data_IF_327879398522
#
_entry.id   IF_327879398522
#
_cell.length_a   1.000
_cell.length_b   1.000
_cell.length_c   1.000
_cell.angle_alpha   90.00
_cell.angle_beta   90.00
_cell.angle_gamma   90.00
#
_symmetry.space_group_name_H-M   'P 1'
#
loop_
_entity.id
_entity.type
_entity.pdbx_description
1 polymer ?
#
# COMPACT_ATOMS: atom_id res chain seq x y z
N UNK A 1 20.19 -6.87 4.55
CA UNK A 1 19.20 -8.00 4.23
C UNK A 1 18.81 -7.95 2.74
N UNK A 2 19.81 -8.62 2.30
CA UNK A 2 20.08 -8.97 0.54
C UNK A 2 19.18 -10.16 0.21
N UNK A 3 18.78 -11.27 1.68
CA UNK A 3 17.82 -12.07 1.07
C UNK A 3 16.54 -12.05 0.18
N UNK A 4 16.05 -11.25 1.10
CA UNK A 4 14.92 -10.48 0.66
C UNK A 4 14.80 -9.82 -0.67
N UNK A 5 15.44 -8.97 -0.89
CA UNK A 5 16.00 -8.10 -2.16
C UNK A 5 15.48 -8.50 -3.53
N UNK A 6 16.28 -10.05 -3.62
CA UNK A 6 16.26 -10.88 -4.96
C UNK A 6 14.66 -11.91 -4.93
N UNK A 7 14.06 -12.06 -4.07
CA UNK A 7 12.44 -12.24 -4.14
C UNK A 7 11.69 -11.53 -4.24
N UNK A 8 11.96 -10.40 -3.11
CA UNK A 8 10.84 -9.09 -3.43
C UNK A 8 10.11 -9.06 -4.65
N UNK A 9 9.03 -8.50 -4.66
CA UNK A 9 8.48 -8.41 -6.64
C UNK A 9 8.20 -7.07 -6.89
N UNK A 10 9.89 -6.63 -6.80
CA UNK A 10 9.83 -4.75 -6.91
C UNK A 10 9.39 -4.13 -8.62
N UNK A 11 8.68 -5.13 -9.30
CA UNK A 11 8.06 -4.69 -10.43
C UNK A 11 6.28 -4.54 -9.92
N UNK A 12 6.19 -5.51 -9.51
CA UNK A 12 4.34 -5.59 -9.02
C UNK A 12 4.48 -4.13 -8.49
N UNK A 13 5.19 -4.20 -7.23
CA UNK A 13 5.68 -2.42 -6.09
C UNK A 13 5.60 -1.42 -7.25
N UNK A 14 6.41 -1.12 -8.38
CA UNK A 14 6.30 -0.53 -8.94
C UNK A 14 5.18 0.01 -10.01
N UNK A 15 3.91 -1.53 -10.39
CA UNK A 15 3.20 -0.86 -11.00
C UNK A 15 2.21 -0.28 -10.20
N UNK A 16 2.19 -1.11 -8.94
CA UNK A 16 1.02 -0.72 -7.60
C UNK A 16 1.07 0.66 -7.50
N UNK A 17 2.12 1.19 -7.40
CA UNK A 17 2.51 2.72 -6.79
C UNK A 17 2.32 3.52 -7.98
N UNK A 18 3.08 3.27 -9.33
CA UNK A 18 2.37 4.01 -10.51
C UNK A 18 0.77 3.98 -10.79
N UNK A 19 0.14 3.09 -10.79
CA UNK A 19 -1.25 3.06 -10.40
C UNK A 19 -1.77 4.30 -9.88
N UNK A 20 -1.93 3.83 -8.85
CA UNK A 20 -1.57 4.93 -7.33
C UNK A 20 -1.69 6.61 -7.86
N UNK A 21 -0.37 6.55 -7.89
CA UNK A 21 0.00 7.99 -9.03
C UNK A 21 -1.02 8.96 -9.71
N UNK A 22 -1.67 7.69 -10.48
CA UNK A 22 -2.78 8.27 -11.76
C UNK A 22 -3.73 9.12 -10.89
N UNK A 23 -4.06 9.13 -9.83
CA UNK A 23 -4.82 9.98 -9.36
C UNK A 23 -4.43 10.93 -7.69
N UNK A 24 -3.21 10.74 -7.69
CA UNK A 24 -2.76 11.33 -6.36
C UNK A 24 -1.78 12.91 -7.42
N UNK A 25 -2.12 14.14 -6.95
CA UNK A 25 -1.28 15.20 -7.04
C UNK A 25 -0.85 15.55 -6.21
N UNK A 26 -0.14 15.92 -5.42
CA UNK A 26 0.70 16.01 -3.91
C UNK A 26 2.02 15.69 -4.09
N UNK A 27 2.84 15.97 -5.06
CA UNK A 27 3.90 14.59 -4.86
C UNK A 27 4.89 15.22 -3.85
N UNK A 28 5.00 16.85 -3.67
CA UNK A 28 5.92 17.19 -2.54
C UNK A 28 5.65 16.31 -1.12
N UNK A 29 4.70 16.69 -0.98
CA UNK A 29 4.05 15.70 0.17
C UNK A 29 4.51 14.41 0.23
N UNK A 30 4.38 13.32 -0.70
CA UNK A 30 5.16 12.05 -0.72
C UNK A 30 6.25 12.26 -0.99
N UNK A 31 7.68 13.18 -1.39
CA UNK A 31 8.80 13.15 -1.59
C UNK A 31 9.59 13.58 -0.32
N UNK A 32 8.51 14.42 0.76
CA UNK A 32 8.86 14.30 1.89
C UNK A 32 9.98 13.92 2.87
N UNK A 33 11.30 14.17 3.18
CA UNK A 33 11.17 12.96 4.69
C UNK A 33 10.77 12.97 5.88
N UNK A 34 9.81 14.18 5.95
CA UNK A 34 8.68 13.81 7.17
C UNK A 34 7.71 13.10 6.95
N UNK A 35 7.49 12.26 8.08
CA UNK A 35 6.08 11.79 8.20
C UNK A 35 5.15 12.21 7.99
N UNK A 36 4.17 11.82 6.08
CA UNK A 36 3.12 12.47 6.39
C UNK A 36 2.00 12.58 7.33
N UNK A 37 1.49 13.94 7.43
CA UNK A 37 0.32 14.18 8.41
C UNK A 37 -0.67 15.20 7.55
N UNK A 38 -1.83 15.24 8.25
CA UNK A 38 -2.80 16.14 8.19
C UNK A 38 -2.44 17.73 8.70
N UNK A 39 -2.22 18.47 7.71
CA UNK A 39 -1.84 19.75 7.67
C UNK A 39 -2.25 20.75 9.57
N UNK A 40 -3.41 20.49 9.68
CA UNK A 40 -4.54 21.56 10.68
C UNK A 40 -5.63 20.60 11.67
N UNK A 41 -5.32 19.38 11.50
CA UNK A 41 -5.68 18.35 12.47
C UNK A 41 -4.84 17.70 13.73
N UNK A 42 -5.33 17.26 14.66
CA UNK A 42 -4.91 16.68 15.78
C UNK A 42 -4.70 15.40 14.93
N UNK A 43 -3.68 13.98 15.32
CA UNK A 43 -3.27 13.17 14.66
C UNK A 43 -4.32 12.33 14.44
N UNK A 44 -5.11 11.51 13.91
CA UNK A 44 -5.74 10.68 13.44
C UNK A 44 -5.19 9.63 12.95
N UNK A 45 -4.16 8.05 13.40
CA UNK A 45 -4.14 7.30 13.00
C UNK A 45 -4.88 6.35 12.33
N UNK A 46 -4.52 6.03 11.49
CA UNK A 46 -5.12 5.12 10.80
C UNK A 46 -5.80 3.57 11.52
N UNK A 47 -6.82 2.74 11.18
CA UNK A 47 -7.09 1.41 12.05
C UNK A 47 -6.07 0.48 11.88
N UNK A 48 -4.74 0.09 10.81
CA UNK A 48 -3.79 -0.59 10.60
C UNK A 48 -2.90 0.30 11.72
N UNK A 49 -2.86 1.16 11.52
CA UNK A 49 -1.33 2.20 12.44
C UNK A 49 -1.34 1.80 14.27
N UNK A 50 -3.21 1.46 14.89
CA UNK A 50 -3.33 0.92 15.84
C UNK A 50 -3.09 -0.78 15.86
N UNK A 51 -3.35 -1.39 14.87
CA UNK A 51 -3.12 -2.83 15.16
C UNK A 51 -2.00 -3.35 14.95
N UNK A 52 -0.67 -2.18 14.62
CA UNK A 52 0.49 -2.47 14.59
C UNK A 52 1.22 -1.91 15.89
N UNK A 53 0.67 -0.59 16.25
CA UNK A 53 1.36 0.31 17.78
C UNK A 53 1.77 -1.58 18.88
N UNK A 54 2.67 -1.16 19.06
CA UNK A 54 3.87 -2.15 20.10
C UNK A 54 4.16 -3.12 19.81
N UNK A 55 4.47 -3.41 18.24
CA UNK A 55 5.11 -4.32 17.34
C UNK A 55 6.74 -3.76 17.76
N UNK A 56 7.93 -4.44 17.90
CA UNK A 56 9.21 -3.71 18.03
C UNK A 56 9.51 -2.85 17.42
N UNK A 57 9.35 -3.30 15.65
CA UNK A 57 9.45 -2.55 14.37
C UNK A 57 8.96 -1.27 14.23
N UNK A 58 8.42 -1.02 14.91
CA UNK A 58 7.40 0.03 14.91
C UNK A 58 8.07 1.23 16.12
N UNK A 59 8.30 1.37 16.84
CA UNK A 59 9.06 1.69 17.87
C UNK A 59 9.62 3.74 17.34
N UNK A 60 10.24 3.26 15.79
CA UNK A 60 10.72 4.24 15.20
C UNK A 60 9.87 4.96 13.87
N UNK A 61 9.11 4.45 13.79
CA UNK A 61 8.13 4.32 12.52
C UNK A 61 7.18 5.58 12.60
N UNK A 62 6.49 5.99 13.61
CA UNK A 62 5.52 6.85 14.27
C UNK A 62 6.68 8.02 14.70
N UNK A 63 6.27 9.35 14.48
CA UNK A 63 5.86 10.46 15.06
C UNK A 63 5.64 10.05 17.07
N UNK A 64 6.35 11.07 17.82
CA UNK A 64 6.18 10.75 19.35
C UNK A 64 4.88 11.35 19.63
N UNK A 65 4.10 12.02 18.87
CA UNK A 65 2.89 12.54 19.21
C UNK A 65 1.55 11.95 18.24
N UNK A 66 2.15 10.65 17.17
CA UNK A 66 1.27 9.94 16.18
C UNK A 66 -0.29 9.75 17.61
N UNK A 67 0.05 8.62 18.34
CA UNK A 67 -0.92 8.52 19.09
C UNK A 67 -1.54 8.97 20.04
N UNK A 68 -1.34 10.21 20.76
CA UNK A 68 -1.86 11.11 21.96
C UNK A 68 -3.05 11.96 21.58
N UNK A 69 -3.34 11.66 20.28
CA UNK A 69 -5.03 12.26 20.71
C UNK A 69 -5.88 11.78 21.43
N UNK A 70 -6.36 12.34 22.57
CA UNK A 70 -7.66 11.87 23.39
C UNK A 70 -8.88 11.67 23.01
N UNK A 71 -9.21 12.17 21.78
CA UNK A 71 -10.12 12.73 21.67
C UNK A 71 -10.99 11.61 20.64
N UNK A 72 -10.07 10.45 20.39
CA UNK A 72 -10.06 9.07 19.84
C UNK A 72 -10.81 8.10 20.44
N UNK A 73 -12.31 8.00 20.11
CA UNK A 73 -12.92 6.73 21.52
C UNK A 73 -11.74 5.09 20.68
N UNK A 74 -12.49 4.41 21.82
CA UNK A 74 -11.63 2.71 21.54
C UNK A 74 -12.46 2.18 20.18
N UNK A 75 -13.91 2.87 19.85
CA UNK A 75 -14.56 2.53 18.51
C UNK A 75 -14.28 2.68 17.97
N UNK A 76 -14.60 4.35 17.72
CA UNK A 76 -13.52 5.05 16.38
C UNK A 76 -12.23 4.75 15.93
N UNK A 77 -11.00 3.84 16.52
CA UNK A 77 -9.99 3.39 16.23
C UNK A 77 -10.01 2.97 14.62
N UNK A 78 -11.13 1.81 14.84
CA UNK A 78 -11.43 0.85 13.74
C UNK A 78 -12.33 1.76 12.87
N UNK A 79 -13.35 2.45 13.11
CA UNK A 79 -14.10 3.34 12.00
C UNK A 79 -13.18 3.80 11.13
N UNK A 80 -13.43 2.77 9.78
CA UNK A 80 -12.67 3.42 8.50
C UNK A 80 -13.94 4.43 8.04
N UNK A 81 -13.34 5.47 7.16
CA UNK A 81 -13.85 6.91 6.72
C UNK A 81 -13.53 6.77 5.08
N UNK A 82 -13.92 7.63 4.31
CA UNK A 82 -13.30 7.83 3.48
C UNK A 82 -12.38 8.56 2.91
N UNK A 83 -11.71 9.61 3.64
CA UNK A 83 -10.49 10.44 3.80
C UNK A 83 -9.18 9.54 4.02
N UNK A 84 -9.76 8.21 4.75
CA UNK A 84 -8.98 7.23 5.16
C UNK A 84 -7.96 6.81 4.15
N UNK A 85 -8.69 6.46 2.96
CA UNK A 85 -7.96 5.85 1.62
C UNK A 85 -7.79 6.93 1.55
N UNK A 86 -7.13 8.23 1.21
CA UNK A 86 -6.74 9.02 0.42
C UNK A 86 -5.20 9.15 1.31
N UNK A 87 -5.70 9.22 2.91
CA UNK A 87 -4.17 9.11 3.46
C UNK A 87 -3.63 7.74 3.60
N UNK A 88 -3.89 6.80 3.33
CA UNK A 88 -3.39 5.37 3.24
C UNK A 88 -2.90 5.43 2.17
N UNK A 89 -3.38 6.12 0.71
CA UNK A 89 -2.36 6.28 -0.52
C UNK A 89 -1.34 7.10 -0.77
N UNK A 90 -1.87 8.19 0.32
CA UNK A 90 -0.45 9.27 0.94
C UNK A 90 0.67 8.41 1.23
N UNK A 91 0.30 7.83 2.62
CA UNK A 91 1.54 6.66 3.18
C UNK A 91 1.69 6.07 2.52
N UNK A 92 1.12 4.84 1.74
CA UNK A 92 2.07 3.98 0.92
C UNK A 92 3.08 4.59 -0.69
N UNK A 93 2.40 6.09 -1.23
CA UNK A 93 3.35 6.55 -1.85
C UNK A 93 4.50 6.92 -1.43
N UNK A 94 4.35 7.44 -0.43
CA UNK A 94 5.47 8.17 0.73
C UNK A 94 6.61 7.14 1.06
N UNK A 95 5.68 6.07 1.55
CA UNK A 95 6.69 4.60 1.90
C UNK A 95 7.54 4.44 0.58
N UNK A 96 7.03 4.25 -0.64
CA UNK A 96 7.31 3.93 -1.91
C UNK A 96 8.76 4.80 -2.01
N UNK A 97 8.51 6.19 -2.03
CA UNK A 97 9.76 7.19 -2.18
C UNK A 97 10.70 7.14 -1.12
N UNK A 98 10.75 6.82 0.08
CA UNK A 98 11.42 6.20 1.33
C UNK A 98 12.05 5.37 0.92
N UNK A 99 11.72 4.25 0.35
CA UNK A 99 12.06 3.08 -0.05
C UNK A 99 12.68 3.36 -1.35
N UNK A 100 12.86 4.21 -2.12
CA UNK A 100 13.65 3.98 -3.50
C UNK A 100 14.60 5.25 -3.41
N UNK A 101 14.38 5.95 -2.10
CA UNK A 101 15.60 6.63 -1.79
C UNK A 101 16.96 5.68 -1.53
N UNK A 102 16.52 4.61 -0.89
CA UNK A 102 17.65 3.50 -0.41
C UNK A 102 18.18 2.56 -1.43
N UNK A 103 17.64 2.68 -2.75
CA UNK A 103 18.52 2.23 -3.83
C UNK A 103 18.21 0.75 -3.87
N UNK A 104 17.41 0.14 -3.14
CA UNK A 104 17.03 -1.08 -3.08
C UNK A 104 16.59 -2.14 -4.32
N UNK A 105 15.78 -1.41 -4.91
CA UNK A 105 15.39 -2.01 -5.75
C UNK A 105 14.62 -1.47 -6.63
N UNK A 106 14.05 -0.40 -5.86
CA UNK A 106 12.77 0.90 -6.61
C UNK A 106 13.83 2.16 -6.97
N UNK A 107 13.42 2.75 -7.80
CA UNK A 107 13.86 4.08 -8.38
C UNK A 107 12.74 4.84 -8.20
N UNK A 108 12.65 6.09 -7.87
CA UNK A 108 11.39 7.26 -7.89
C UNK A 108 12.22 8.30 -9.06
N UNK A 109 11.63 8.58 -10.09
CA UNK A 109 11.97 10.02 -10.56
C UNK A 109 10.71 11.18 -10.22
N UNK A 110 11.88 11.91 -9.96
CA UNK A 110 11.22 13.13 -9.41
C UNK A 110 10.75 14.24 -10.38
N UNK A 111 10.64 14.17 -11.86
CA UNK A 111 11.16 14.85 -12.83
C UNK A 111 9.88 14.63 -14.02
N UNK A 112 9.44 13.38 -13.75
CA UNK A 112 8.58 12.74 -14.13
C UNK A 112 7.34 11.98 -13.30
N UNK A 113 7.81 12.44 -12.04
CA UNK A 113 6.93 11.41 -10.88
C UNK A 113 6.40 9.96 -11.35
N UNK A 114 7.59 9.20 -11.53
CA UNK A 114 7.12 7.99 -11.85
C UNK A 114 8.43 6.47 -11.02
N UNK A 115 7.62 5.26 -10.60
CA UNK A 115 8.29 4.45 -10.44
C UNK A 115 9.16 3.43 -11.13
N UNK A 116 10.23 3.17 -10.78
CA UNK A 116 11.14 2.00 -12.15
C UNK A 116 11.26 1.21 -10.99
N UNK A 117 12.45 -0.16 -11.55
CA UNK A 117 13.01 -0.87 -10.87
C UNK A 117 14.04 -0.64 -11.52
N UNK A 118 15.63 -0.87 -10.56
CA UNK A 118 16.41 -1.34 -10.60
C UNK A 118 17.21 -2.17 -11.89
N UNK A 119 17.88 -2.47 -13.10
CA UNK A 119 18.05 -3.25 -14.32
C UNK A 119 18.33 -4.61 -13.60
N UNK A 120 19.01 -4.70 -12.43
CA UNK A 120 19.03 -6.08 -11.95
C UNK A 120 18.07 -6.84 -11.40
N UNK A 121 16.79 -6.26 -11.32
CA UNK A 121 15.70 -6.74 -10.67
C UNK A 121 14.73 -7.08 -11.38
N UNK A 122 14.87 -6.69 -13.17
CA UNK A 122 13.97 -6.59 -14.19
C UNK A 122 13.79 -8.17 -14.97
N UNK A 123 14.95 -9.29 -14.73
CA UNK A 123 14.75 -10.21 -15.07
C UNK A 123 14.44 -11.56 -14.58
N UNK A 124 14.05 -10.97 -13.03
CA UNK A 124 13.66 -12.60 -11.98
C UNK A 124 12.18 -12.41 -12.70
N UNK A 125 11.38 -11.33 -13.29
CA UNK A 125 9.68 -11.06 -13.50
C UNK A 125 9.38 -12.15 -13.50
N UNK A 126 9.76 -14.06 -14.31
CA UNK A 126 9.40 -15.00 -15.03
C UNK A 126 8.77 -15.49 -14.04
N UNK A 127 9.40 -15.60 -12.74
CA UNK A 127 8.90 -16.37 -11.77
C UNK A 127 7.17 -15.94 -11.07
N UNK A 128 7.32 -14.90 -10.22
CA UNK A 128 6.48 -13.94 -9.77
C UNK A 128 5.41 -14.00 -10.92
N UNK A 129 5.47 -13.15 -12.14
CA UNK A 129 4.72 -12.98 -13.26
C UNK A 129 3.59 -14.82 -13.08
N UNK A 130 4.21 -15.52 -12.64
CA UNK A 130 3.35 -16.79 -12.88
C UNK A 130 2.65 -16.99 -12.37
N UNK A 131 3.06 -16.83 -10.87
CA UNK A 131 2.30 -17.10 -9.39
C UNK A 131 1.26 -15.96 -9.36
N UNK A 132 1.08 -14.90 -9.49
CA UNK A 132 -0.17 -14.25 -9.70
C UNK A 132 -1.21 -14.44 -10.89
N UNK A 133 -0.37 -14.95 -11.58
CA UNK A 133 -1.01 -15.11 -13.24
C UNK A 133 -2.06 -16.46 -12.74
N UNK A 134 -1.37 -17.32 -11.70
CA UNK A 134 -2.01 -18.81 -11.07
C UNK A 134 -3.09 -18.58 -10.20
N UNK A 135 -2.92 -16.81 -9.24
CA UNK A 135 -3.85 -16.49 -8.13
C UNK A 135 -4.91 -15.84 -8.75
N UNK A 136 -4.64 -14.97 -10.13
CA UNK A 136 -5.82 -14.66 -10.61
C UNK A 136 -6.60 -15.26 -11.36
N UNK A 137 -6.01 -16.46 -11.96
CA UNK A 137 -7.01 -17.28 -12.48
C UNK A 137 -7.14 -17.73 -11.12
N UNK A 138 -7.22 -18.40 -10.53
CA UNK A 138 -8.02 -19.30 -9.27
C UNK A 138 -9.40 -18.36 -8.90
N UNK A 139 -9.11 -17.29 -8.92
CA UNK A 139 -9.39 -15.98 -8.54
C UNK A 139 -10.91 -16.18 -9.31
N UNK A 140 -10.77 -15.81 -10.87
CA UNK A 140 -11.61 -15.76 -11.76
C UNK A 140 -12.74 -17.43 -11.59
N UNK A 141 -11.93 -18.15 -11.58
CA UNK A 141 -12.60 -19.87 -11.39
C UNK A 141 -13.29 -19.66 -10.36
N UNK A 142 -12.77 -19.32 -9.21
CA UNK A 142 -13.83 -19.44 -8.16
C UNK A 142 -15.07 -18.43 -7.80
N UNK A 143 -15.13 -17.47 -8.75
CA UNK A 143 -15.96 -16.18 -8.60
C UNK A 143 -16.47 -16.70 -10.24
N UNK A 144 -16.37 -17.40 -10.82
CA UNK A 144 -17.51 -17.70 -12.22
C UNK A 144 -18.56 -18.94 -11.61
N UNK A 145 -17.66 -19.50 -10.79
CA UNK A 145 -18.67 -20.95 -10.06
C UNK A 145 -19.39 -20.08 -9.31
N UNK A 146 -19.13 -19.18 -8.23
CA UNK A 146 -20.52 -18.68 -7.49
C UNK A 146 -21.60 -17.89 -8.30
N UNK A 147 -21.05 -17.23 -9.61
CA UNK A 147 -22.12 -16.56 -10.47
C UNK A 147 -23.35 -17.86 -11.18
N UNK A 148 -22.96 -19.08 -11.34
CA UNK A 148 -23.90 -19.94 -12.00
C UNK A 148 -24.43 -20.27 -10.93
N UNK A 149 -24.38 -20.07 -9.26
CA UNK A 149 -25.05 -21.00 -8.85
C UNK A 149 -26.14 -20.16 -8.63
N UNK A 150 -26.46 -18.57 -8.36
CA UNK A 150 -27.43 -17.66 -7.89
C UNK A 150 -28.44 -17.42 -9.33
N UNK A 151 -28.46 -18.05 -10.23
CA UNK A 151 -29.83 -18.06 -11.59
C UNK A 151 -30.38 -19.31 -11.45
N UNK A 152 -29.60 -19.93 -10.62
CA UNK A 152 -30.43 -21.60 -10.27
C UNK A 152 -32.01 -21.16 -9.64
N UNK A 153 -31.83 -20.07 -8.61
CA UNK A 153 -33.17 -20.13 -7.21
C UNK A 153 -33.62 -19.48 -7.72
N UNK A 154 -34.07 -18.71 -8.80
CA UNK A 154 -35.25 -17.90 -8.75
C UNK A 154 -36.87 -18.80 -9.62
N UNK A 155 -36.71 -20.13 -9.87
CA UNK A 155 -37.69 -20.53 -10.68
C UNK A 155 -38.55 -21.88 -9.91
N UNK A 156 -38.93 -21.20 -8.49
CA UNK A 156 -40.01 -22.06 -7.97
C UNK A 156 -40.37 -21.07 -7.13
N UNK A 157 -41.88 -20.95 -7.72
CA UNK A 157 -43.12 -20.50 -7.23
C UNK A 157 -43.95 -19.81 -8.32
#
# INVERSE_FOLDING_TARGET
MPYLEKTFPWKLVSEMLNSSLLSYRDFGRIEDTQFPRPDKELPRPLPEDFAMKGLLWMERYYPVDWFTNENIDDDEKYFEVASMTEERKERILWLGCRLASRQRGLVYNTESHRFTILPAFERDISRASRLIAVDRYVYKVNNASSASASSASSLRY
#
